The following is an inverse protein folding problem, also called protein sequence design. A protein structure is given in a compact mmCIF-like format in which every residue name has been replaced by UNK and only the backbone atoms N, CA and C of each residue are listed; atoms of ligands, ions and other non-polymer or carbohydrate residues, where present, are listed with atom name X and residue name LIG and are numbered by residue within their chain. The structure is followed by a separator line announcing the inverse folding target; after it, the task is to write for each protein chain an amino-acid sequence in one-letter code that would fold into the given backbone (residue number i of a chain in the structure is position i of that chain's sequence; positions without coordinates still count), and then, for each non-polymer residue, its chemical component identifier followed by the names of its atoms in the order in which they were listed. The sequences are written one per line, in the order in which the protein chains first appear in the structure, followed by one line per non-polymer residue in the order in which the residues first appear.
data_IF_725211726715
#
_entry.id   IF_725211726715
#
_cell.length_a   1.000
_cell.length_b   1.000
_cell.length_c   1.000
_cell.angle_alpha   90.00
_cell.angle_beta   90.00
_cell.angle_gamma   90.00
#
_symmetry.space_group_name_H-M   'P 1'
#
loop_
_entity.id
_entity.type
_entity.pdbx_description
1 polymer ?
#
# COMPACT_ATOMS: atom_id res chain seq x y z
N UNK A 1 -16.65 45.51 25.48
CA UNK A 1 -17.81 45.79 25.31
C UNK A 1 -17.73 45.07 23.66
N UNK A 2 -18.95 44.05 24.66
CA UNK A 2 -19.39 42.73 23.05
C UNK A 2 -20.03 44.20 22.40
N UNK A 3 -19.94 43.68 20.81
CA UNK A 3 -21.23 43.48 19.63
C UNK A 3 -21.27 42.53 18.98
N UNK A 4 -22.72 41.28 19.20
CA UNK A 4 -23.51 41.14 19.05
C UNK A 4 -23.68 41.89 17.80
N UNK A 5 -23.55 41.16 15.86
CA UNK A 5 -24.75 41.75 15.08
C UNK A 5 -25.52 40.78 14.40
N UNK A 6 -26.26 40.92 14.54
CA UNK A 6 -27.85 39.45 14.12
C UNK A 6 -27.65 39.43 12.73
N UNK A 7 -28.01 38.19 12.77
CA UNK A 7 -28.54 37.55 11.29
C UNK A 7 -29.01 38.05 10.35
N UNK A 8 -28.64 38.62 9.66
CA UNK A 8 -29.38 38.02 7.62
C UNK A 8 -29.20 36.89 7.05
N UNK A 9 -30.24 36.09 7.05
CA UNK A 9 -30.82 34.95 6.35
C UNK A 9 -30.14 35.62 4.69
N UNK A 10 -29.12 35.36 4.01
CA UNK A 10 -29.52 35.60 2.93
C UNK A 10 -29.70 34.31 2.12
N UNK A 11 -31.11 33.90 1.69
CA UNK A 11 -31.54 32.94 1.01
C UNK A 11 -31.34 33.07 -0.32
N UNK A 12 -30.20 32.21 -1.05
CA UNK A 12 -30.04 32.39 -2.61
C UNK A 12 -30.34 31.12 -3.00
N UNK A 13 -31.18 30.41 -3.46
CA UNK A 13 -31.09 29.08 -4.72
C UNK A 13 -30.89 30.03 -5.62
N UNK A 14 -29.50 29.24 -5.77
CA UNK A 14 -28.82 29.60 -6.88
C UNK A 14 -28.40 27.96 -7.50
N UNK A 15 -28.79 28.41 -8.86
CA UNK A 15 -29.64 26.78 -9.89
C UNK A 15 -27.40 26.20 -9.94
N UNK A 16 -28.39 24.66 -10.24
CA UNK A 16 -27.12 23.85 -10.78
C UNK A 16 -26.13 24.38 -11.68
N UNK A 17 -25.30 24.29 -11.92
CA UNK A 17 -24.14 23.95 -12.70
C UNK A 17 -23.53 22.71 -12.11
N UNK A 18 -23.67 21.14 -12.47
CA UNK A 18 -22.78 19.76 -11.84
C UNK A 18 -22.20 19.72 -12.91
N UNK A 19 -20.68 21.07 -12.86
CA UNK A 19 -19.49 20.97 -12.67
C UNK A 19 -18.65 19.73 -11.73
N UNK A 20 -18.80 18.76 -11.67
CA UNK A 20 -18.22 17.83 -10.20
C UNK A 20 -16.80 18.44 -10.42
N UNK A 21 -16.49 19.08 -9.42
CA UNK A 21 -15.01 19.59 -9.26
C UNK A 21 -14.45 17.91 -8.92
N UNK A 22 -13.45 17.56 -9.99
CA UNK A 22 -12.64 17.03 -9.69
C UNK A 22 -11.03 17.44 -8.97
N UNK A 23 -11.03 16.60 -7.89
CA UNK A 23 -9.86 16.87 -6.93
C UNK A 23 -8.50 16.09 -7.38
N UNK A 24 -7.19 16.40 -7.39
CA UNK A 24 -6.44 15.59 -7.36
C UNK A 24 -6.16 14.10 -7.25
N UNK A 25 -6.88 14.00 -5.84
CA UNK A 25 -6.71 12.70 -5.38
C UNK A 25 -7.92 11.65 -6.04
N UNK A 26 -9.05 12.29 -6.61
CA UNK A 26 -9.92 11.21 -7.77
C UNK A 26 -9.20 10.64 -9.02
N UNK A 27 -8.15 11.49 -9.74
CA UNK A 27 -7.18 11.04 -10.67
C UNK A 27 -6.08 9.80 -10.01
N UNK A 28 -5.84 9.72 -8.35
CA UNK A 28 -5.31 8.48 -8.26
C UNK A 28 -5.53 7.30 -8.47
N UNK A 29 -4.41 6.31 -9.36
CA UNK A 29 -4.33 4.79 -9.55
C UNK A 29 -5.02 4.15 -8.72
N UNK A 30 -6.12 3.56 -7.89
CA UNK A 30 -6.22 2.83 -7.42
C UNK A 30 -5.39 1.62 -7.63
N UNK A 31 -3.92 1.21 -6.25
CA UNK A 31 -3.24 0.95 -5.92
C UNK A 31 -4.23 -0.19 -5.10
N UNK A 32 -3.94 -1.24 -5.46
CA UNK A 32 -4.84 -2.93 -4.18
C UNK A 32 -3.80 -3.22 -3.56
N UNK A 33 -4.14 -3.24 -2.44
CA UNK A 33 -2.95 -3.44 -1.27
C UNK A 33 -2.56 -5.21 -1.36
N UNK A 34 -3.37 -5.61 -1.63
CA UNK A 34 -3.77 -7.01 -2.00
C UNK A 34 -2.52 -7.58 -2.97
N UNK A 35 -1.99 -6.97 -3.88
CA UNK A 35 -0.90 -7.01 -5.10
C UNK A 35 0.80 -6.93 -4.51
N UNK A 36 0.61 -6.51 -3.45
CA UNK A 36 2.02 -6.17 -2.36
C UNK A 36 2.12 -7.12 -1.09
N UNK A 37 0.94 -7.85 -0.75
CA UNK A 37 0.62 -9.13 0.04
C UNK A 37 0.65 -10.44 -0.90
N UNK A 38 1.54 -11.36 -0.03
CA UNK A 38 2.00 -12.21 -0.27
C UNK A 38 2.04 -13.86 0.86
N UNK A 39 0.68 -14.23 0.76
CA UNK A 39 0.83 -15.28 2.00
C UNK A 39 0.05 -16.33 1.18
N UNK A 40 0.26 -17.39 2.63
CA UNK A 40 -0.20 -19.09 2.83
C UNK A 40 0.24 -19.59 1.41
N UNK A 41 1.71 -19.14 1.09
CA UNK A 41 2.18 -20.26 -0.37
C UNK A 41 2.91 -20.52 0.37
N UNK A 42 3.15 -21.97 -0.28
CA UNK A 42 3.66 -23.48 0.25
C UNK A 42 4.23 -24.46 -1.01
N UNK A 43 5.96 -24.68 -0.93
CA UNK A 43 6.24 -25.68 -2.26
C UNK A 43 6.35 -24.62 -3.53
N UNK A 44 6.21 -23.70 -3.35
CA UNK A 44 6.41 -22.73 -4.78
C UNK A 44 7.12 -21.44 -5.06
N UNK A 45 7.37 -20.91 -6.64
CA UNK A 45 8.62 -19.96 -6.71
C UNK A 45 7.55 -18.86 -7.28
N UNK A 46 7.84 -17.73 -6.45
CA UNK A 46 6.70 -16.47 -6.83
C UNK A 46 8.37 -15.84 -7.34
N UNK A 47 8.04 -14.97 -8.75
CA UNK A 47 8.79 -14.26 -9.17
C UNK A 47 8.53 -12.56 -9.43
N UNK A 48 8.42 -11.59 -8.78
CA UNK A 48 8.17 -10.36 -9.50
C UNK A 48 9.39 -9.72 -9.67
N UNK A 49 9.19 -8.60 -11.08
CA UNK A 49 9.42 -8.45 -12.09
C UNK A 49 9.71 -6.89 -11.57
N UNK A 50 10.70 -6.24 -12.08
CA UNK A 50 10.97 -4.83 -12.39
C UNK A 50 9.76 -4.27 -12.64
N UNK A 51 9.23 -2.97 -12.01
CA UNK A 51 8.23 -2.08 -12.32
C UNK A 51 6.73 -2.76 -11.42
N UNK A 52 6.95 -4.38 -11.44
CA UNK A 52 5.24 -4.46 -10.39
C UNK A 52 5.52 -4.30 -9.02
N UNK A 53 6.36 -3.29 -8.26
CA UNK A 53 6.19 -3.22 -6.51
C UNK A 53 6.33 -1.55 -6.49
N UNK A 54 6.91 -0.98 -7.62
CA UNK A 54 6.92 0.39 -7.61
C UNK A 54 7.48 1.15 -6.39
N UNK A 55 8.00 0.20 -5.63
CA UNK A 55 8.63 1.18 -4.61
C UNK A 55 7.64 1.29 -3.44
N UNK A 56 6.70 -0.21 -3.42
CA UNK A 56 5.78 0.03 -2.01
C UNK A 56 6.02 -0.80 -0.50
N UNK A 57 5.34 -1.13 -0.19
CA UNK A 57 5.39 -2.19 0.85
C UNK A 57 5.49 -3.63 0.59
N UNK A 58 6.34 -4.61 0.90
CA UNK A 58 6.02 -6.10 0.69
C UNK A 58 5.93 -6.79 1.58
N UNK A 59 5.21 -7.44 1.70
CA UNK A 59 4.51 -8.02 2.96
C UNK A 59 4.44 -9.63 2.54
N UNK A 60 5.21 -10.38 3.32
CA UNK A 60 5.26 -12.19 3.08
C UNK A 60 4.66 -12.42 4.28
N UNK A 61 4.05 -13.47 4.63
CA UNK A 61 3.29 -13.65 5.74
C UNK A 61 2.69 -15.08 5.42
N UNK A 62 3.43 -16.37 6.60
CA UNK A 62 2.88 -17.94 6.19
C UNK A 62 3.35 -18.56 5.24
N UNK A 63 4.88 -18.38 4.70
CA UNK A 63 5.06 -19.25 3.76
C UNK A 63 6.09 -20.29 4.10
N UNK A 64 6.30 -21.30 3.41
CA UNK A 64 6.47 -22.72 3.62
C UNK A 64 7.52 -23.06 2.43
N UNK A 65 8.63 -23.54 2.86
CA UNK A 65 9.30 -24.35 2.04
C UNK A 65 9.38 -23.33 0.16
N UNK A 66 9.45 -22.60 0.41
CA UNK A 66 8.52 -21.55 -1.08
C UNK A 66 9.96 -20.70 -1.11
N UNK A 67 10.23 -20.29 -2.55
CA UNK A 67 11.34 -19.47 -3.26
C UNK A 67 10.57 -18.01 -3.71
N UNK A 68 11.17 -16.68 -3.14
CA UNK A 68 10.45 -15.75 -3.59
C UNK A 68 11.94 -14.68 -4.20
N UNK A 69 11.22 -14.29 -5.48
CA UNK A 69 12.22 -13.76 -5.79
C UNK A 69 11.86 -12.09 -6.48
N UNK A 70 12.35 -10.98 -5.99
CA UNK A 70 11.39 -9.81 -5.45
C UNK A 70 12.68 -8.66 -6.30
N UNK A 71 13.09 -8.55 -7.78
CA UNK A 71 13.71 -7.85 -8.51
C UNK A 71 13.19 -6.73 -9.16
N UNK A 72 12.50 -6.13 -7.90
CA UNK A 72 12.47 -4.23 -7.72
C UNK A 72 12.63 -3.70 -6.73
N UNK A 73 12.64 -2.13 -6.85
CA UNK A 73 13.12 -1.56 -5.90
C UNK A 73 11.48 -1.29 -4.80
N UNK A 74 12.22 -1.38 -3.90
CA UNK A 74 11.10 -1.23 -2.67
C UNK A 74 11.20 -0.69 -1.66
N UNK A 75 9.67 -0.19 -0.45
CA UNK A 75 10.02 0.87 0.28
C UNK A 75 10.53 0.27 1.67
N UNK A 76 9.76 -0.58 2.01
CA UNK A 76 10.41 -1.63 3.11
C UNK A 76 9.57 -3.11 2.78
N UNK A 77 9.89 -4.18 3.30
CA UNK A 77 9.91 -5.52 3.05
C UNK A 77 9.52 -6.21 4.85
N UNK A 78 8.22 -6.98 4.77
CA UNK A 78 7.87 -7.65 6.42
C UNK A 78 7.80 -9.13 5.89
N UNK A 79 8.26 -10.10 6.45
CA UNK A 79 8.43 -11.08 6.37
C UNK A 79 8.23 -11.14 7.83
N UNK A 80 6.89 -12.56 7.95
CA UNK A 80 6.47 -13.04 9.26
C UNK A 80 6.72 -14.14 8.94
N UNK A 81 6.61 -15.28 9.80
CA UNK A 81 6.41 -16.63 10.02
C UNK A 81 6.42 -17.44 8.67
N UNK A 82 7.95 -17.67 8.16
CA UNK A 82 8.32 -18.00 6.89
C UNK A 82 8.99 -18.90 8.05
N UNK A 83 9.00 -20.34 7.10
CA UNK A 83 9.40 -21.53 7.05
C UNK A 83 10.87 -22.31 6.15
N UNK A 84 11.72 -22.45 5.85
CA UNK A 84 12.79 -22.65 5.10
C UNK A 84 12.21 -21.63 4.09
N UNK A 85 12.35 -20.97 3.51
CA UNK A 85 12.09 -19.97 2.70
C UNK A 85 13.22 -19.36 2.10
N UNK A 86 13.34 -19.53 1.08
CA UNK A 86 14.54 -18.68 0.36
C UNK A 86 14.09 -17.54 -0.37
N UNK A 87 14.64 -16.24 0.16
CA UNK A 87 14.08 -14.91 -0.22
C UNK A 87 14.80 -13.84 -0.37
N UNK A 88 15.21 -13.82 -2.12
CA UNK A 88 15.65 -12.78 -2.83
C UNK A 88 15.11 -11.48 -3.01
N UNK A 89 16.05 -10.42 -2.35
CA UNK A 89 15.25 -8.90 -2.17
C UNK A 89 16.34 -7.92 -3.88
N UNK A 90 15.92 -7.15 -4.03
CA UNK A 90 16.13 -5.97 -4.84
C UNK A 90 16.35 -4.82 -3.79
N UNK A 91 16.47 -3.92 -4.78
CA UNK A 91 16.88 -2.53 -3.63
C UNK A 91 15.96 -2.19 -2.41
N UNK A 92 16.21 -1.95 -1.21
CA UNK A 92 15.63 -1.83 -0.62
C UNK A 92 15.25 -0.18 0.32
N UNK A 93 14.85 0.27 0.27
CA UNK A 93 15.05 2.25 0.41
C UNK A 93 15.05 2.68 1.72
N UNK A 94 14.24 1.83 2.76
CA UNK A 94 13.72 2.06 3.72
C UNK A 94 14.40 1.06 4.81
N UNK A 95 13.58 -0.02 5.75
CA UNK A 95 13.26 -0.42 6.09
C UNK A 95 13.11 -2.32 5.95
N UNK A 96 14.23 -2.62 6.31
CA UNK A 96 13.82 -4.80 6.41
C UNK A 96 13.63 -4.96 7.64
N UNK A 97 12.19 -5.52 8.09
CA UNK A 97 12.20 -6.63 8.95
C UNK A 97 11.43 -7.81 8.79
N UNK A 98 12.44 -8.56 9.53
CA UNK A 98 11.89 -10.56 9.25
C UNK A 98 11.61 -10.47 11.03
N UNK A 99 10.58 -10.53 11.24
CA UNK A 99 9.76 -11.28 12.30
C UNK A 99 10.11 -13.00 12.27
N UNK A 100 11.22 -13.51 12.79
CA UNK A 100 11.42 -14.97 12.31
C UNK A 100 11.01 -15.44 13.71
N UNK A 101 9.91 -16.10 14.05
CA UNK A 101 9.78 -16.57 15.37
C UNK A 101 9.95 -18.03 15.05
N UNK A 102 11.22 -18.10 15.79
CA UNK A 102 11.57 -19.71 16.04
C UNK A 102 11.20 -19.59 17.96
N UNK A 103 9.93 -20.42 17.48
CA UNK A 103 9.70 -21.33 18.35
C UNK A 103 10.51 -22.40 19.14
#
# INVERSE_FOLDING_TARGET
MGCYFHKARFDSRKADNSEKKEYSWDKRCKVNSSDYLVQDIIDSEVVRLPGSVNGQQFIIQNCKNSTFYILDHMNAVVIDDCLDCKIVLGAVKGRYSSMIFHC
#
